data_IF_490957665710
#
_entry.id   IF_490957665710
#
_cell.length_a   1.000
_cell.length_b   1.000
_cell.length_c   1.000
_cell.angle_alpha   90.00
_cell.angle_beta   90.00
_cell.angle_gamma   90.00
#
_symmetry.space_group_name_H-M   'P 1'
#
loop_
_entity.id
_entity.type
_entity.pdbx_description
1 polymer ?
#
# COMPACT_ATOMS: atom_id res chain seq x y z
N UNK A 1 -22.40 -25.88 -19.46
CA UNK A 1 -22.13 -25.32 -17.90
C UNK A 1 -20.65 -25.70 -17.35
N UNK A 2 -20.35 -24.53 -17.56
CA UNK A 2 -18.56 -24.66 -16.93
C UNK A 2 -18.29 -23.72 -15.65
N UNK A 3 -18.47 -24.31 -15.07
CA UNK A 3 -18.28 -23.84 -13.57
C UNK A 3 -16.19 -23.13 -13.36
N UNK A 4 -16.20 -21.77 -14.09
CA UNK A 4 -15.42 -21.26 -13.75
C UNK A 4 -15.10 -21.30 -12.12
N UNK A 5 -13.76 -21.69 -12.14
CA UNK A 5 -13.38 -21.90 -10.37
C UNK A 5 -13.08 -20.05 -10.55
N UNK A 6 -14.22 -19.35 -9.71
CA UNK A 6 -13.71 -18.28 -9.12
C UNK A 6 -12.66 -18.07 -7.72
N UNK A 7 -11.47 -17.98 -7.96
CA UNK A 7 -10.91 -17.76 -6.90
C UNK A 7 -11.22 -16.51 -5.84
N UNK A 8 -11.73 -17.08 -4.59
CA UNK A 8 -12.39 -15.73 -4.14
C UNK A 8 -11.36 -14.69 -3.47
N UNK A 9 -11.30 -13.75 -4.19
CA UNK A 9 -9.91 -13.34 -2.82
C UNK A 9 -10.95 -12.65 -1.95
N UNK A 10 -9.67 -13.00 -1.14
CA UNK A 10 -9.74 -13.33 0.46
C UNK A 10 -8.73 -12.33 0.68
N UNK A 11 -8.71 -10.76 0.68
CA UNK A 11 -7.98 -9.72 1.53
C UNK A 11 -8.39 -10.07 2.69
N UNK A 12 -8.53 -10.62 3.64
CA UNK A 12 -9.38 -10.22 5.05
C UNK A 12 -9.40 -11.71 5.80
N UNK A 13 -8.05 -12.37 5.79
CA UNK A 13 -7.89 -13.27 6.62
C UNK A 13 -6.78 -13.05 7.81
N UNK A 14 -7.46 -12.14 8.75
CA UNK A 14 -7.38 -11.97 10.18
C UNK A 14 -6.26 -13.15 10.91
N UNK A 15 -4.75 -13.06 10.79
CA UNK A 15 -4.37 -13.55 12.16
C UNK A 15 -4.57 -15.13 11.84
N UNK A 16 -3.86 -15.92 11.42
CA UNK A 16 -3.44 -17.71 11.03
C UNK A 16 -1.74 -17.71 10.41
N UNK A 17 -0.62 -17.65 11.19
CA UNK A 17 0.77 -18.09 11.00
C UNK A 17 0.33 -19.47 10.42
N UNK A 18 0.75 -19.39 9.00
CA UNK A 18 1.22 -20.84 7.96
C UNK A 18 2.38 -20.56 7.74
N UNK A 19 3.98 -20.65 7.97
CA UNK A 19 5.03 -21.02 7.85
C UNK A 19 4.82 -21.80 6.54
N UNK A 20 5.12 -21.34 5.32
CA UNK A 20 5.58 -22.30 4.06
C UNK A 20 6.98 -21.72 3.87
N UNK A 21 7.76 -22.54 4.70
CA UNK A 21 9.34 -22.48 4.03
C UNK A 21 8.97 -22.47 2.48
N UNK A 22 9.97 -21.52 1.68
CA UNK A 22 9.47 -21.82 0.06
C UNK A 22 11.29 -21.21 -0.10
N UNK A 23 12.50 -21.76 -0.19
CA UNK A 23 13.51 -21.10 -0.72
C UNK A 23 13.04 -21.93 -1.63
N UNK A 24 13.26 -21.28 -2.52
CA UNK A 24 13.79 -20.85 -4.58
C UNK A 24 13.93 -20.01 -5.33
N UNK A 25 15.12 -19.28 -4.43
CA UNK A 25 16.00 -18.65 -5.77
C UNK A 25 16.23 -19.37 -6.82
N UNK A 26 16.16 -19.88 -8.03
CA UNK A 26 16.46 -19.88 -9.31
C UNK A 26 16.81 -18.67 -10.15
N UNK A 27 17.83 -18.23 -10.49
CA UNK A 27 18.00 -17.30 -10.97
C UNK A 27 17.78 -17.29 -12.41
N UNK A 28 16.76 -17.19 -13.21
CA UNK A 28 16.95 -17.18 -14.49
C UNK A 28 17.10 -16.24 -15.27
N UNK A 29 18.71 -15.96 -16.13
CA UNK A 29 18.74 -15.31 -16.74
C UNK A 29 17.47 -14.68 -18.14
N UNK A 30 16.53 -13.99 -17.46
CA UNK A 30 16.09 -12.91 -18.78
C UNK A 30 16.41 -12.00 -18.83
N UNK A 31 17.67 -12.24 -20.80
CA UNK A 31 17.77 -11.74 -21.56
C UNK A 31 16.98 -11.02 -22.48
N UNK A 32 16.03 -9.37 -22.21
CA UNK A 32 15.30 -8.86 -22.97
C UNK A 32 15.92 -7.53 -22.95
N UNK A 33 16.35 -6.76 -23.47
CA UNK A 33 16.90 -5.37 -24.21
C UNK A 33 15.89 -4.53 -24.16
N UNK A 34 15.18 -3.93 -22.77
CA UNK A 34 14.64 -2.43 -23.25
C UNK A 34 14.47 -2.09 -21.47
N UNK A 35 14.82 -1.96 -20.30
CA UNK A 35 14.99 -2.51 -18.91
C UNK A 35 16.37 -1.35 -18.40
N UNK A 36 15.87 -0.24 -18.36
CA UNK A 36 16.66 0.55 -17.88
C UNK A 36 15.79 1.65 -16.69
N UNK A 37 15.00 1.57 -16.10
CA UNK A 37 15.05 1.66 -15.16
C UNK A 37 14.70 1.19 -13.55
N UNK A 38 15.03 0.26 -13.52
CA UNK A 38 15.03 -0.52 -11.81
C UNK A 38 16.73 0.35 -11.69
N UNK A 39 17.43 0.46 -12.31
CA UNK A 39 18.96 1.45 -11.38
C UNK A 39 18.22 2.85 -11.74
N UNK A 40 17.13 3.51 -12.08
CA UNK A 40 16.68 4.32 -12.31
C UNK A 40 16.37 4.71 -10.33
N UNK A 41 15.64 3.62 -10.11
CA UNK A 41 15.11 3.83 -8.47
C UNK A 41 16.40 3.16 -7.60
N UNK A 42 17.16 2.79 -8.34
CA UNK A 42 17.72 2.21 -6.85
C UNK A 42 19.09 3.72 -6.90
N UNK A 43 19.77 4.03 -7.94
CA UNK A 43 20.01 5.12 -8.11
C UNK A 43 19.51 6.49 -7.81
N UNK A 44 18.30 6.68 -7.43
CA UNK A 44 17.43 7.87 -6.76
C UNK A 44 17.52 7.20 -4.90
N UNK A 45 17.50 6.37 -4.98
CA UNK A 45 18.03 6.08 -3.68
C UNK A 45 19.25 6.35 -3.15
N UNK A 46 20.29 6.80 -3.78
CA UNK A 46 21.45 6.94 -4.04
C UNK A 46 21.94 8.52 -4.10
N UNK A 47 21.01 8.94 -4.69
CA UNK A 47 21.34 10.67 -5.25
C UNK A 47 20.77 11.20 -3.78
N UNK A 48 21.58 11.80 -3.03
CA UNK A 48 21.30 12.53 -1.64
C UNK A 48 21.75 13.87 -2.32
N UNK A 49 20.35 14.55 -2.52
CA UNK A 49 20.31 16.44 -2.88
C UNK A 49 19.22 16.96 -2.49
N UNK A 50 19.36 17.89 -1.56
CA UNK A 50 18.10 18.81 -1.47
C UNK A 50 17.51 18.74 -0.19
N UNK A 51 17.50 19.24 0.70
CA UNK A 51 16.95 20.66 1.93
C UNK A 51 15.32 20.59 1.95
N UNK A 52 15.43 19.32 2.85
CA UNK A 52 15.03 19.49 4.37
C UNK A 52 14.52 17.96 5.01
N UNK A 53 15.88 17.36 4.81
CA UNK A 53 15.99 15.75 5.01
C UNK A 53 15.18 15.57 6.53
N UNK A 54 14.09 14.94 6.86
CA UNK A 54 13.38 14.30 8.17
C UNK A 54 14.10 12.40 7.93
N UNK A 55 15.01 12.21 6.60
CA UNK A 55 15.88 10.69 6.95
C UNK A 55 16.57 10.93 7.91
N UNK A 56 15.62 10.02 9.67
CA UNK A 56 16.98 9.74 10.11
C UNK A 56 15.62 8.87 11.14
N UNK A 57 14.61 8.74 11.00
CA UNK A 57 13.51 8.06 11.84
C UNK A 57 13.74 6.75 11.20
N UNK A 58 14.92 5.81 11.15
CA UNK A 58 14.72 4.38 11.03
C UNK A 58 14.23 3.60 12.18
N UNK A 59 12.43 3.71 12.38
CA UNK A 59 12.05 3.05 13.05
C UNK A 59 11.79 1.53 13.16
N UNK A 60 12.51 0.39 13.96
CA UNK A 60 12.41 -0.39 13.82
C UNK A 60 11.03 -1.11 14.56
N UNK A 61 10.38 -0.29 15.25
CA UNK A 61 9.02 -0.60 15.84
C UNK A 61 7.96 0.04 14.46
N UNK A 62 6.49 -0.32 14.59
CA UNK A 62 5.44 -0.07 14.12
C UNK A 62 4.96 1.70 14.36
N UNK A 63 4.38 2.23 13.49
CA UNK A 63 3.14 3.39 13.96
C UNK A 63 2.27 2.74 14.08
N UNK A 64 1.36 2.89 15.34
CA UNK A 64 0.19 2.34 15.03
C UNK A 64 -1.09 3.31 15.90
N UNK A 65 -2.05 3.92 15.32
CA UNK A 65 -3.21 4.71 16.01
C UNK A 65 -4.17 4.73 15.80
N UNK A 66 -4.72 4.25 16.75
CA UNK A 66 -6.52 3.78 17.31
C UNK A 66 -7.07 4.84 17.88
N UNK A 67 -7.68 5.82 16.81
CA UNK A 67 -8.08 6.94 17.28
C UNK A 67 -9.39 7.17 18.12
N UNK A 68 -10.06 5.76 18.72
CA UNK A 68 -10.51 5.43 19.43
C UNK A 68 -9.92 4.99 21.03
N UNK A 69 -8.79 4.81 20.92
CA UNK A 69 -7.81 4.12 21.95
C UNK A 69 -6.96 5.25 22.73
N UNK A 70 -5.94 4.45 23.02
CA UNK A 70 -5.15 5.31 23.76
C UNK A 70 -3.77 5.72 23.55
N UNK A 71 -3.84 5.14 22.15
CA UNK A 71 -2.53 5.96 21.24
C UNK A 71 -3.62 6.39 20.12
N UNK A 72 -4.31 7.34 20.52
CA UNK A 72 -5.10 8.14 19.41
C UNK A 72 -3.91 9.09 18.71
N UNK A 73 -4.92 9.91 18.64
CA UNK A 73 -3.67 11.55 16.89
C UNK A 73 -3.49 12.02 18.08
N UNK A 74 -4.26 12.66 19.42
CA UNK A 74 -3.42 13.07 20.37
C UNK A 74 -2.23 12.78 21.44
N UNK A 75 -2.08 11.53 21.61
CA UNK A 75 -1.39 11.28 21.60
C UNK A 75 0.07 11.28 21.03
N UNK A 76 -0.11 11.05 19.67
CA UNK A 76 1.04 10.85 18.47
C UNK A 76 1.48 12.37 18.41
N UNK A 77 0.59 13.64 18.56
CA UNK A 77 1.13 14.84 18.88
C UNK A 77 2.49 15.12 19.77
N UNK A 78 2.76 14.18 20.30
CA UNK A 78 4.09 14.17 21.50
C UNK A 78 4.88 12.72 20.67
N UNK A 79 4.94 12.54 19.76
CA UNK A 79 5.69 11.29 19.41
C UNK A 79 6.59 12.25 18.24
N UNK A 80 7.83 11.95 18.15
CA UNK A 80 8.63 12.42 17.56
C UNK A 80 8.60 12.29 15.96
N UNK A 81 7.87 11.16 15.42
CA UNK A 81 7.81 11.09 14.00
C UNK A 81 6.46 11.51 13.39
N UNK A 82 5.97 12.53 14.19
CA UNK A 82 4.51 13.07 13.96
C UNK A 82 4.77 14.50 13.67
N UNK A 83 4.47 14.60 12.23
CA UNK A 83 4.75 15.78 11.43
C UNK A 83 3.83 17.11 11.75
N UNK A 84 2.95 16.97 12.54
CA UNK A 84 2.12 17.95 13.00
C UNK A 84 1.04 18.30 11.58
N UNK A 85 0.69 19.12 11.34
CA UNK A 85 -0.77 19.63 11.02
C UNK A 85 -0.93 20.66 10.07
N UNK A 86 -1.56 19.52 8.28
CA UNK A 86 -2.53 20.12 7.50
C UNK A 86 -2.66 19.66 6.59
N UNK A 87 -2.74 17.74 7.13
CA UNK A 87 -3.89 16.82 5.74
C UNK A 87 -5.38 17.20 6.35
N UNK A 88 -5.77 18.44 6.01
CA UNK A 88 -7.26 19.07 6.38
C UNK A 88 -8.36 18.77 6.72
N UNK A 89 -9.03 19.13 7.83
CA UNK A 89 -10.75 20.08 7.72
C UNK A 89 -10.10 20.84 8.59
N UNK A 90 -9.47 21.28 9.71
CA UNK A 90 -8.79 22.83 9.54
C UNK A 90 -7.67 23.33 9.96
N UNK A 91 -6.57 22.25 11.03
CA UNK A 91 -5.53 21.28 10.65
C UNK A 91 -4.92 19.97 10.88
N UNK A 92 -5.33 18.60 10.37
CA UNK A 92 -5.59 17.90 10.49
C UNK A 92 -4.27 17.43 10.45
N UNK A 93 -3.67 15.52 10.83
CA UNK A 93 -2.64 15.55 10.79
C UNK A 93 -1.47 14.80 9.81
N UNK A 94 -0.46 14.44 9.82
CA UNK A 94 0.75 14.32 8.73
C UNK A 94 1.57 12.95 9.53
N UNK A 95 1.64 12.28 8.96
CA UNK A 95 3.05 11.51 9.31
C UNK A 95 3.56 11.70 7.92
N UNK A 96 4.97 11.97 7.82
CA UNK A 96 6.22 11.92 6.94
C UNK A 96 7.19 11.90 6.68
N UNK A 97 8.10 11.41 5.97
CA UNK A 97 8.98 11.90 5.71
C UNK A 97 9.89 10.43 6.37
N UNK A 98 9.37 9.02 7.36
CA UNK A 98 9.90 7.92 7.80
C UNK A 98 10.27 7.00 7.43
N UNK A 99 11.03 6.16 7.89
CA UNK A 99 11.55 4.87 7.31
C UNK A 99 11.52 3.77 8.15
N UNK A 100 10.63 2.51 8.50
CA UNK A 100 10.13 2.07 8.67
C UNK A 100 10.48 0.45 8.20
N UNK A 101 11.71 -0.12 8.84
CA UNK A 101 11.81 -1.54 8.63
C UNK A 101 12.18 -2.47 10.01
N UNK A 102 10.75 -2.96 9.94
CA UNK A 102 10.21 -3.93 11.12
C UNK A 102 10.75 -5.44 11.23
N UNK A 103 11.48 -5.59 9.87
CA UNK A 103 12.40 -7.11 9.94
C UNK A 103 11.40 -8.25 10.44
N UNK A 104 10.24 -8.50 10.29
CA UNK A 104 9.50 -9.67 9.44
C UNK A 104 9.00 -9.34 11.44
N UNK A 105 9.27 -8.49 12.40
CA UNK A 105 9.08 -8.57 13.46
C UNK A 105 7.57 -7.92 14.06
N UNK A 106 7.09 -7.48 13.09
CA UNK A 106 5.75 -7.23 13.16
C UNK A 106 4.43 -6.95 11.76
N UNK A 107 3.45 -7.33 12.16
CA UNK A 107 2.36 -7.30 10.97
C UNK A 107 2.02 -6.48 10.02
N UNK A 108 2.38 -4.86 10.61
CA UNK A 108 2.35 -3.37 9.79
C UNK A 108 3.54 -2.89 10.25
N UNK A 109 3.59 -1.78 9.32
CA UNK A 109 4.75 -0.55 9.71
C UNK A 109 3.65 0.30 10.00
N UNK A 110 3.10 1.01 9.66
CA UNK A 110 2.02 2.14 9.90
C UNK A 110 0.61 1.52 9.68
N UNK A 111 -0.39 1.65 10.84
CA UNK A 111 -1.64 0.91 10.63
C UNK A 111 -2.20 2.39 11.40
N UNK A 112 -3.55 2.73 10.86
CA UNK A 112 -4.31 3.53 11.26
C UNK A 112 -5.86 2.69 11.45
N UNK A 113 -6.40 2.96 12.65
CA UNK A 113 -7.58 2.58 13.01
C UNK A 113 -8.52 2.88 13.46
N UNK A 114 -9.66 3.10 13.06
CA UNK A 114 -11.44 3.84 13.69
C UNK A 114 -11.27 5.46 13.58
N UNK A 115 -10.68 6.32 12.12
CA UNK A 115 -10.32 7.14 12.10
C UNK A 115 -10.98 7.51 11.36
N UNK A 116 -12.16 9.24 11.78
CA UNK A 116 -12.13 9.63 10.88
C UNK A 116 -11.89 11.48 10.57
N UNK A 117 -10.57 11.60 11.31
CA UNK A 117 -9.86 12.48 11.07
C UNK A 117 -9.49 12.90 9.72
N UNK A 118 -9.42 14.08 8.90
CA UNK A 118 -8.16 13.84 8.21
C UNK A 118 -6.82 13.56 8.64
N UNK A 119 -5.91 13.19 7.66
CA UNK A 119 -4.57 13.15 8.05
C UNK A 119 -3.93 12.70 6.26
N UNK A 120 -2.57 12.87 6.37
CA UNK A 120 -1.43 12.60 5.02
C UNK A 120 -0.73 11.46 6.10
N UNK A 121 -0.42 10.93 5.30
CA UNK A 121 1.01 9.69 5.18
C UNK A 121 1.47 10.04 4.19
N UNK A 122 2.72 10.61 3.98
CA UNK A 122 3.68 11.14 2.79
C UNK A 122 4.70 10.62 3.17
N UNK A 123 5.35 10.57 1.89
CA UNK A 123 7.04 10.44 1.70
C UNK A 123 7.54 8.92 2.97
N UNK A 124 6.36 8.64 2.82
CA UNK A 124 7.63 7.31 4.09
C UNK A 124 7.91 5.72 3.24
N UNK A 125 8.82 5.24 4.15
CA UNK A 125 9.05 3.95 3.14
C UNK A 125 8.45 3.09 4.44
N UNK A 126 7.69 1.62 4.12
CA UNK A 126 7.72 0.87 4.80
C UNK A 126 7.79 -0.65 4.38
N UNK A 127 8.94 -1.26 4.79
CA UNK A 127 9.20 -2.79 4.44
C UNK A 127 9.08 -3.92 5.23
N UNK A 128 9.22 -5.00 4.74
CA UNK A 128 9.55 -6.22 5.43
C UNK A 128 8.46 -6.50 6.78
N UNK A 129 7.26 -5.78 6.60
CA UNK A 129 6.02 -6.09 7.61
C UNK A 129 5.25 -8.00 7.01
N UNK A 130 5.11 -8.38 8.21
CA UNK A 130 4.57 -9.64 7.92
C UNK A 130 3.10 -9.82 7.33
N UNK A 131 2.43 -8.66 6.84
CA UNK A 131 1.11 -8.54 6.59
C UNK A 131 1.52 -7.21 5.89
N UNK A 132 0.97 -5.78 6.43
CA UNK A 132 0.90 -5.08 5.34
C UNK A 132 1.40 -3.96 6.10
N UNK A 133 2.18 -3.13 4.82
CA UNK A 133 3.06 -1.93 5.33
C UNK A 133 2.44 -0.16 5.41
N UNK A 134 1.27 -0.11 4.79
CA UNK A 134 0.26 0.87 5.43
C UNK A 134 -0.66 0.05 5.50
N UNK A 135 -1.69 -0.22 6.49
CA UNK A 135 -2.48 -0.54 6.78
C UNK A 135 -3.58 0.67 7.28
N UNK A 136 -5.21 0.71 6.95
CA UNK A 136 -6.29 1.29 7.36
C UNK A 136 -7.36 0.64 7.55
N UNK A 137 -8.34 0.75 8.66
CA UNK A 137 -8.92 -0.10 9.22
C UNK A 137 -10.26 1.07 9.81
N UNK A 138 -11.34 0.74 9.01
CA UNK A 138 -12.41 1.73 9.47
C UNK A 138 -12.11 3.19 9.30
N UNK A 139 -11.24 3.31 8.32
CA UNK A 139 -10.45 4.94 7.94
C UNK A 139 -11.22 5.99 6.96
N UNK A 140 -11.41 7.09 7.19
CA UNK A 140 -12.30 7.97 6.45
C UNK A 140 -11.09 9.05 6.53
N UNK A 141 -11.68 10.13 5.37
CA UNK A 141 -10.80 11.44 4.39
C UNK A 141 -8.87 11.05 4.85
N UNK A 142 -8.71 9.72 4.90
CA UNK A 142 -7.09 10.33 4.75
C UNK A 142 -6.73 9.99 3.10
N UNK A 143 -5.60 10.62 3.06
CA UNK A 143 -4.63 10.72 1.76
C UNK A 143 -3.04 9.64 1.97
N UNK A 144 -2.56 9.31 1.13
CA UNK A 144 -1.61 8.05 1.19
C UNK A 144 -0.85 8.52 -0.31
N UNK A 145 0.05 9.33 0.04
CA UNK A 145 0.83 9.73 -1.04
C UNK A 145 1.97 9.89 -1.25
N UNK A 146 2.99 9.21 -2.01
CA UNK A 146 4.36 9.69 -2.33
C UNK A 146 4.75 8.70 -1.62
N UNK A 147 4.53 7.49 -0.96
CA UNK A 147 5.05 6.25 -0.05
C UNK A 147 5.90 5.29 -0.90
N UNK A 148 6.68 5.27 -0.36
CA UNK A 148 7.26 3.49 -0.83
C UNK A 148 6.96 2.45 0.19
N UNK A 149 6.49 1.43 -0.27
CA UNK A 149 6.00 0.18 0.49
C UNK A 149 6.82 -1.12 -0.84
N UNK A 150 7.02 -1.82 -0.07
CA UNK A 150 8.13 -3.10 -0.65
C UNK A 150 8.29 -3.94 -0.01
N UNK A 151 8.30 -5.58 -0.28
CA UNK A 151 8.84 -6.50 0.42
C UNK A 151 7.95 -6.94 1.81
N UNK A 152 6.61 -6.69 1.79
CA UNK A 152 5.74 -6.89 2.58
C UNK A 152 5.32 -8.11 2.25
N UNK A 153 5.13 -9.10 3.54
CA UNK A 153 4.72 -10.62 3.16
C UNK A 153 3.33 -10.69 2.90
N UNK A 154 1.96 -9.49 3.02
CA UNK A 154 1.10 -9.37 2.51
C UNK A 154 0.58 -8.54 1.17
N UNK A 155 0.32 -7.54 2.08
CA UNK A 155 -0.42 -6.03 0.62
C UNK A 155 0.83 -4.82 1.23
N UNK A 156 1.25 -4.25 0.09
CA UNK A 156 1.80 -2.97 0.60
C UNK A 156 0.95 -1.61 1.10
N UNK A 157 -0.06 -1.48 0.41
CA UNK A 157 -1.02 -0.71 0.99
C UNK A 157 -2.52 -1.45 1.12
N UNK A 158 -3.17 -1.65 2.38
CA UNK A 158 -4.38 -2.38 2.65
C UNK A 158 -5.20 -1.11 3.19
N UNK A 159 -6.62 -1.28 3.20
CA UNK A 159 -7.60 -0.23 3.44
C UNK A 159 -8.53 -1.66 3.50
N UNK A 160 -9.23 -1.64 4.96
CA UNK A 160 -10.65 -2.73 5.26
C UNK A 160 -11.28 -1.29 5.63
N UNK A 161 -12.99 -1.66 5.47
CA UNK A 161 -14.11 -1.27 5.93
C UNK A 161 -14.39 0.59 6.13
N UNK A 162 -13.00 1.06 5.16
CA UNK A 162 -12.42 2.46 4.72
C UNK A 162 -12.75 3.10 3.43
N UNK A 163 -12.90 4.55 3.88
CA UNK A 163 -14.15 4.96 2.85
C UNK A 163 -13.60 6.71 2.40
N UNK A 164 -13.68 7.30 1.54
CA UNK A 164 -13.49 8.67 1.13
C UNK A 164 -11.61 9.26 0.88
N UNK A 165 -11.49 7.89 1.05
CA UNK A 165 -9.51 7.88 1.11
C UNK A 165 -9.73 8.05 -0.35
N UNK A 166 -7.57 8.88 -0.58
CA UNK A 166 -6.97 9.08 -1.55
C UNK A 166 -5.77 8.21 -1.58
N UNK A 167 -5.40 7.29 -2.22
CA UNK A 167 -3.77 6.46 -2.43
C UNK A 167 -3.62 7.41 -3.83
N UNK A 168 -2.70 7.60 -3.52
CA UNK A 168 -1.91 8.31 -5.08
C UNK A 168 -0.45 8.38 -5.40
N UNK A 169 -0.03 8.71 -6.22
CA UNK A 169 1.39 8.42 -6.30
C UNK A 169 2.61 7.62 -5.52
N UNK A 170 1.67 6.68 -4.98
CA UNK A 170 2.85 5.58 -4.07
C UNK A 170 3.51 4.83 -5.51
N UNK A 171 4.58 4.41 -4.92
CA UNK A 171 5.30 2.99 -5.54
C UNK A 171 4.78 1.80 -4.49
N UNK A 172 4.41 0.76 -5.14
CA UNK A 172 4.20 -0.40 -4.14
C UNK A 172 4.71 -1.53 -5.09
N UNK A 173 5.69 -1.65 -4.71
CA UNK A 173 6.53 -3.13 -5.35
C UNK A 173 7.07 -4.41 -4.28
N UNK A 174 6.70 -5.34 -5.45
CA UNK A 174 7.62 -6.67 -4.30
C UNK A 174 6.94 -6.75 -3.65
N UNK A 175 5.81 -6.86 -3.25
CA UNK A 175 4.81 -7.67 -1.74
C UNK A 175 4.04 -8.96 -2.29
N UNK A 176 4.24 -10.00 -1.58
CA UNK A 176 4.20 -11.05 -1.84
C UNK A 176 2.87 -11.21 -1.92
N UNK A 177 1.55 -10.65 -1.67
CA UNK A 177 0.49 -11.09 -2.33
C UNK A 177 -0.09 -9.74 -2.77
N UNK A 178 -0.51 -8.84 -2.79
CA UNK A 178 -0.59 -7.81 -3.38
C UNK A 178 -0.04 -6.07 -3.22
N UNK A 179 -0.19 -5.50 -4.39
CA UNK A 179 0.00 -3.90 -4.48
C UNK A 179 -0.90 -2.89 -3.44
N UNK A 180 -2.21 -2.82 -3.90
CA UNK A 180 -2.96 -1.63 -3.40
C UNK A 180 -3.96 -2.60 -2.85
N UNK A 181 -4.72 -3.04 -2.29
CA UNK A 181 -5.81 -3.96 -1.62
C UNK A 181 -7.25 -2.95 -1.20
N UNK A 182 -8.11 -3.34 -1.62
CA UNK A 182 -9.39 -2.59 -0.89
C UNK A 182 -10.29 -3.62 -0.40
N UNK A 183 -10.75 -3.48 1.05
CA UNK A 183 -12.10 -5.00 1.24
C UNK A 183 -12.97 -3.96 1.91
N UNK A 184 -14.67 -4.30 1.18
CA UNK A 184 -15.75 -3.65 2.13
C UNK A 184 -15.49 -2.06 2.38
N UNK A 185 -14.61 -1.30 1.26
CA UNK A 185 -13.68 -0.01 0.85
C UNK A 185 -14.57 0.50 -0.18
N UNK A 186 -15.48 1.69 0.00
CA UNK A 186 -16.30 2.45 -0.98
C UNK A 186 -15.83 3.80 -1.26
N UNK A 187 -16.21 4.36 -2.27
CA UNK A 187 -15.82 5.48 -2.56
C UNK A 187 -14.28 6.15 -2.02
N UNK A 188 -13.42 5.34 -2.57
CA UNK A 188 -12.29 5.85 -2.52
C UNK A 188 -11.18 6.04 -4.40
N UNK A 189 -10.50 7.48 -3.90
CA UNK A 189 -9.54 7.23 -5.27
C UNK A 189 -8.28 7.03 -5.50
N UNK A 190 -8.01 5.70 -6.26
CA UNK A 190 -6.57 5.27 -6.55
C UNK A 190 -5.87 5.56 -7.53
N UNK A 191 -5.13 6.69 -7.65
CA UNK A 191 -4.76 7.65 -9.06
C UNK A 191 -3.00 7.54 -8.93
N UNK A 192 -2.86 7.58 -9.89
CA UNK A 192 -1.25 7.47 -10.43
C UNK A 192 -0.20 7.07 -9.40
N UNK A 193 -1.01 5.48 -9.05
CA UNK A 193 0.15 4.60 -8.47
C UNK A 193 0.71 3.77 -9.41
N UNK A 194 2.57 3.29 -9.05
CA UNK A 194 2.79 2.23 -9.58
C UNK A 194 2.86 0.88 -8.51
N UNK A 195 1.81 -0.12 -9.22
CA UNK A 195 1.82 -1.03 -8.37
C UNK A 195 2.56 -2.41 -8.56
N UNK A 196 3.86 -2.39 -9.52
CA UNK A 196 4.27 -3.14 -10.33
C UNK A 196 5.06 -4.99 -9.53
N UNK A 197 5.03 -5.95 -9.79
CA UNK A 197 6.07 -6.60 -9.19
C UNK A 197 5.45 -7.66 -7.82
N UNK A 198 4.35 -7.16 -7.83
CA UNK A 198 3.32 -7.72 -6.79
C UNK A 198 3.00 -9.33 -7.51
N UNK A 199 3.20 -10.43 -6.59
CA UNK A 199 3.14 -12.05 -6.83
C UNK A 199 1.76 -11.99 -7.34
N UNK A 200 0.44 -11.72 -6.88
CA UNK A 200 -1.10 -11.97 -7.50
C UNK A 200 -1.38 -10.51 -7.90
N UNK A 201 -1.89 -9.74 -7.34
CA UNK A 201 -2.63 -8.33 -7.54
C UNK A 201 -1.73 -7.43 -7.49
N UNK A 202 -1.53 -6.36 -8.64
CA UNK A 202 -0.71 -5.44 -8.73
C UNK A 202 -2.23 -4.39 -7.59
N UNK A 203 -3.37 -4.10 -8.03
CA UNK A 203 -4.84 -4.20 -7.33
C UNK A 203 -5.84 -4.42 -7.33
N UNK A 204 -6.21 -5.11 -6.35
CA UNK A 204 -7.37 -5.66 -6.12
C UNK A 204 -8.42 -4.76 -5.24
N UNK A 205 -9.79 -5.25 -5.57
CA UNK A 205 -10.55 -4.20 -5.02
C UNK A 205 -12.06 -5.81 -4.85
N UNK A 206 -12.00 -5.73 -3.66
CA UNK A 206 -13.25 -6.47 -3.22
C UNK A 206 -14.37 -5.94 -2.63
N UNK A 207 -15.81 -6.46 -2.89
CA UNK A 207 -16.66 -6.27 -2.04
C UNK A 207 -17.20 -4.32 -1.58
N UNK A 208 -16.49 -3.89 -3.00
CA UNK A 208 -15.89 -2.01 -2.94
C UNK A 208 -16.40 -1.17 -3.88
N UNK A 209 -17.63 -0.67 -3.62
CA UNK A 209 -17.84 0.09 -4.60
C UNK A 209 -17.82 1.64 -4.66
N UNK A 210 -17.93 2.14 -5.96
CA UNK A 210 -17.91 3.93 -6.46
C UNK A 210 -16.43 3.98 -6.09
N UNK A 211 -15.48 3.15 -6.21
CA UNK A 211 -14.24 3.77 -6.45
C UNK A 211 -14.15 4.48 -7.41
N UNK A 212 -12.90 5.30 -7.64
CA UNK A 212 -12.05 5.96 -9.17
C UNK A 212 -11.00 5.00 -9.05
N UNK A 213 -10.45 4.02 -9.86
CA UNK A 213 -9.10 3.64 -10.18
C UNK A 213 -8.41 4.22 -11.71
N UNK A 214 -7.87 5.50 -12.33
CA UNK A 214 -7.29 6.08 -12.74
C UNK A 214 -5.40 6.37 -12.79
N UNK A 215 -5.04 6.20 -13.91
CA UNK A 215 -3.87 6.24 -14.27
C UNK A 215 -2.36 5.99 -13.30
N UNK A 216 -3.23 4.62 -12.78
CA UNK A 216 -2.18 3.79 -12.36
C UNK A 216 -1.00 2.33 -13.57
N UNK A 217 0.03 2.21 -13.18
CA UNK A 217 0.78 1.06 -13.48
C UNK A 217 0.74 0.18 -13.10
N UNK A 218 0.16 -0.97 -13.15
CA UNK A 218 0.02 -2.21 -12.40
C UNK A 218 0.40 -3.31 -13.41
N UNK A 219 2.28 -3.26 -13.71
CA UNK A 219 1.99 -4.35 -14.36
C UNK A 219 3.20 -5.34 -13.88
N UNK A 220 3.32 -6.79 -14.74
CA UNK A 220 4.33 -8.07 -13.72
C UNK A 220 3.77 -8.29 -12.52
N UNK A 221 2.51 -8.35 -12.15
CA UNK A 221 1.84 -9.06 -11.50
C UNK A 221 1.33 -10.14 -12.27
N UNK A 222 0.31 -10.93 -10.98
CA UNK A 222 -0.76 -12.05 -11.79
C UNK A 222 -2.00 -11.54 -12.56
N UNK A 223 -2.44 -10.55 -11.76
CA UNK A 223 -3.38 -9.74 -12.14
C UNK A 223 -3.15 -8.06 -12.07
N UNK A 224 -3.07 -7.34 -12.93
CA UNK A 224 -2.97 -6.02 -12.96
C UNK A 224 -4.04 -5.53 -12.38
N UNK A 225 -4.84 -5.06 -12.19
CA UNK A 225 -6.13 -4.28 -11.83
C UNK A 225 -7.49 -5.55 -11.71
N UNK A 226 -7.68 -6.05 -10.82
CA UNK A 226 -8.71 -6.75 -10.46
C UNK A 226 -10.25 -6.68 -9.09
N UNK A 227 -11.15 -6.86 -10.09
CA UNK A 227 -12.34 -6.37 -8.81
C UNK A 227 -13.01 -7.25 -8.96
N UNK A 228 -13.62 -7.85 -7.55
CA UNK A 228 -14.65 -9.25 -6.88
C UNK A 228 -16.02 -8.27 -6.61
N UNK A 229 -16.99 -8.37 -7.04
CA UNK A 229 -17.98 -8.29 -6.45
C UNK A 229 -18.29 -6.52 -6.09
N UNK A 230 -17.52 -5.85 -7.04
CA UNK A 230 -17.44 -4.31 -7.13
C UNK A 230 -18.62 -3.70 -8.22
N UNK A 231 -19.26 -3.11 -7.23
CA UNK A 231 -20.09 -2.36 -8.82
C UNK A 231 -19.80 -0.71 -9.14
N UNK A 232 -20.31 -0.05 -9.86
CA UNK A 232 -20.01 1.27 -10.44
C UNK A 232 -18.73 2.03 -9.99
N UNK A 233 -17.67 0.79 -10.18
CA UNK A 233 -16.26 1.53 -9.62
C UNK A 233 -15.97 2.40 -11.43
N UNK A 234 -15.22 3.32 -11.39
CA UNK A 234 -14.64 3.72 -12.59
C UNK A 234 -13.20 3.54 -12.86
N UNK A 235 -12.85 2.48 -14.07
CA UNK A 235 -11.60 2.33 -14.49
C UNK A 235 -11.19 2.98 -15.90
N UNK A 236 -10.22 3.75 -15.57
CA UNK A 236 -9.76 4.84 -16.57
C UNK A 236 -8.29 4.59 -16.92
N UNK A 237 -7.87 4.58 -17.98
CA UNK A 237 -6.24 5.47 -18.35
C UNK A 237 -5.25 4.38 -17.58
N UNK A 238 -5.62 3.01 -17.09
CA UNK A 238 -4.71 2.62 -16.09
C UNK A 238 -4.41 1.52 -17.15
N UNK A 239 -2.85 1.44 -16.87
CA UNK A 239 -1.74 0.52 -17.46
C UNK A 239 -1.72 -1.04 -17.39
N UNK A 240 -2.30 -2.02 -17.39
CA UNK A 240 -2.44 -3.23 -16.80
C UNK A 240 -1.44 -4.25 -17.58
N UNK A 241 -0.33 -3.72 -18.21
CA UNK A 241 0.41 -5.06 -19.45
C UNK A 241 1.19 -5.42 -18.60
N UNK A 242 1.34 -6.75 -19.08
CA UNK A 242 2.36 -7.76 -19.22
C UNK A 242 2.38 -8.15 -17.45
N UNK A 243 1.07 -9.01 -17.32
CA UNK A 243 0.69 -9.33 -16.32
C UNK A 243 0.77 -10.77 -16.67
N UNK A 244 0.35 -12.05 -16.11
CA UNK A 244 0.28 -13.35 -16.01
C UNK A 244 -1.23 -13.85 -16.91
N UNK A 245 -2.40 -13.21 -15.94
CA UNK A 245 -4.03 -13.07 -16.41
C UNK A 245 -4.78 -11.76 -16.71
N UNK A 246 -4.26 -11.80 -18.01
CA UNK A 246 -4.97 -10.69 -19.12
C UNK A 246 -5.65 -10.03 -18.04
N UNK A 247 -5.96 -8.53 -17.68
CA UNK A 247 -6.63 -7.90 -16.70
C UNK A 247 -7.99 -7.67 -17.33
#
# INVERSE_FOLDING_TARGET
MRLKNKKILVFWLLGLSLFINFSFFQSNNFNDTNYSDETVIFDKLNRKDYTKTAAYWELTTPIEINDTGSNNWTWAEGESWFGGGNGTIHNPYIIENVTIDVDSNYDFCIRVNNSNKYFIISNCTVLKANLTGIALRNVNNSKIINNYAFNNSYVGIGLLDSYNNTISKNNVIGNLIGGIGLGNSSGNSILENIANFNLEYGIGIEDSDNNTISNNLATYNDYGIGLQNSDINIISKNNASYNIIGG
#
